data_IF_406090292109
#
_entry.id   IF_406090292109
#
_cell.length_a   1.000
_cell.length_b   1.000
_cell.length_c   1.000
_cell.angle_alpha   90.00
_cell.angle_beta   90.00
_cell.angle_gamma   90.00
#
_symmetry.space_group_name_H-M   'P 1'
#
loop_
_entity.id
_entity.type
_entity.pdbx_description
1 polymer ?
#
# COMPACT_ATOMS: atom_id res chain seq x y z
N UNK A 1 14.08 10.73 -7.22
CA UNK A 1 12.56 10.21 -7.86
C UNK A 1 12.21 10.94 -8.50
N UNK A 2 12.42 12.00 -8.86
CA UNK A 2 11.64 13.29 -10.09
C UNK A 2 11.15 12.62 -10.98
N UNK A 3 9.58 12.75 -11.26
CA UNK A 3 9.08 12.47 -12.62
C UNK A 3 9.27 13.25 -13.39
N UNK A 4 10.37 14.29 -13.14
CA UNK A 4 10.63 14.74 -14.32
C UNK A 4 12.18 14.63 -14.71
N UNK A 5 12.83 13.34 -14.00
CA UNK A 5 13.95 12.82 -13.92
C UNK A 5 14.61 12.57 -15.91
N UNK A 6 15.52 12.89 -16.47
CA UNK A 6 16.21 12.88 -17.37
C UNK A 6 16.25 11.09 -17.09
N UNK A 7 16.50 10.38 -18.21
CA UNK A 7 16.73 8.66 -17.83
C UNK A 7 18.05 8.36 -17.93
N UNK A 8 18.99 9.46 -18.42
CA UNK A 8 20.24 9.43 -18.66
C UNK A 8 20.74 9.89 -16.93
N UNK A 9 19.58 10.19 -15.71
CA UNK A 9 20.55 10.89 -14.84
C UNK A 9 21.27 10.47 -13.82
N UNK A 10 22.33 10.25 -14.14
CA UNK A 10 23.53 9.32 -13.54
C UNK A 10 22.60 8.78 -11.58
N UNK A 11 22.96 7.48 -11.63
CA UNK A 11 23.11 6.96 -10.36
C UNK A 11 24.14 7.05 -9.57
N UNK A 12 24.03 8.11 -8.69
CA UNK A 12 25.02 8.56 -7.17
C UNK A 12 24.96 7.81 -6.12
N UNK A 13 25.90 7.20 -6.04
CA UNK A 13 25.98 6.64 -4.71
C UNK A 13 26.41 7.59 -3.35
N UNK A 14 25.47 7.83 -2.36
CA UNK A 14 25.26 8.81 -1.44
C UNK A 14 25.30 8.22 0.18
N UNK A 15 26.28 8.96 1.07
CA UNK A 15 26.03 8.75 2.19
C UNK A 15 25.22 9.55 3.48
N UNK A 16 24.43 9.27 4.48
CA UNK A 16 23.92 9.93 4.78
C UNK A 16 24.96 10.89 5.80
N UNK A 17 24.59 12.35 5.76
CA UNK A 17 25.50 13.01 6.14
C UNK A 17 25.51 12.92 7.78
N UNK A 18 26.24 13.37 8.84
CA UNK A 18 26.25 13.37 10.86
C UNK A 18 25.37 13.98 10.84
N UNK A 19 24.79 15.52 10.19
CA UNK A 19 24.29 16.51 10.34
C UNK A 19 23.06 16.41 10.44
N UNK A 20 22.36 15.19 9.47
CA UNK A 20 21.16 15.06 9.35
C UNK A 20 19.83 14.41 10.86
N UNK A 21 21.43 14.15 11.55
CA UNK A 21 20.51 13.68 13.24
C UNK A 21 20.12 12.02 12.64
N UNK A 22 18.91 11.65 13.32
CA UNK A 22 18.08 10.81 13.56
C UNK A 22 17.18 11.09 12.71
N UNK A 23 17.03 11.56 11.64
CA UNK A 23 15.78 11.52 9.98
C UNK A 23 16.48 10.30 9.51
N UNK A 24 15.31 9.44 9.57
CA UNK A 24 15.74 8.43 8.38
C UNK A 24 15.13 9.06 7.01
N UNK A 25 16.03 8.50 6.30
CA UNK A 25 16.26 8.88 4.72
C UNK A 25 15.48 7.47 4.33
N UNK A 26 14.08 7.84 3.33
CA UNK A 26 13.46 7.06 2.95
C UNK A 26 13.25 6.58 1.03
N UNK A 27 12.87 5.71 0.67
CA UNK A 27 12.44 6.04 -0.86
C UNK A 27 11.27 6.74 -1.12
N UNK A 28 11.61 7.14 -2.09
CA UNK A 28 10.85 8.39 -2.58
C UNK A 28 11.20 10.14 -1.60
N UNK A 29 12.00 9.86 -1.06
CA UNK A 29 12.44 11.41 -0.21
C UNK A 29 13.12 12.22 -1.84
N UNK A 30 12.93 13.49 -1.52
CA UNK A 30 13.20 14.49 -2.60
C UNK A 30 15.34 15.18 -1.50
N UNK A 31 16.05 15.22 -1.99
CA UNK A 31 16.91 15.28 -1.03
C UNK A 31 18.16 16.15 -1.71
N UNK A 32 18.59 16.83 -0.65
CA UNK A 32 19.64 17.59 -1.38
C UNK A 32 21.40 16.93 -0.92
N UNK A 33 22.09 17.05 -2.31
CA UNK A 33 23.43 16.00 -2.34
C UNK A 33 24.59 16.88 -2.69
N UNK A 34 25.89 17.09 -1.36
CA UNK A 34 26.96 17.80 -1.76
C UNK A 34 28.33 16.37 -2.24
N UNK A 35 29.35 17.19 -2.81
CA UNK A 35 30.74 16.19 -3.33
C UNK A 35 30.08 15.60 -4.83
N UNK A 36 31.07 14.42 -4.92
CA UNK A 36 30.65 13.76 -6.80
C UNK A 36 29.62 13.16 -6.70
N UNK A 37 28.68 14.47 -7.82
CA UNK A 37 27.23 13.58 -8.54
C UNK A 37 27.45 13.31 -9.78
N UNK A 38 28.52 12.89 -10.22
CA UNK A 38 28.37 12.29 -11.37
C UNK A 38 28.13 11.19 -11.82
N UNK A 39 27.91 10.09 -10.98
CA UNK A 39 27.87 8.83 -10.91
C UNK A 39 29.11 8.44 -11.11
N UNK A 40 30.07 8.56 -11.45
CA UNK A 40 30.97 7.52 -11.86
C UNK A 40 31.87 6.47 -11.01
N UNK A 41 32.16 5.66 -11.51
CA UNK A 41 32.96 4.69 -10.38
C UNK A 41 33.87 5.13 -9.32
N UNK A 42 33.54 5.15 -8.40
CA UNK A 42 34.41 5.30 -7.27
C UNK A 42 33.78 6.74 -6.66
N UNK A 43 32.88 7.70 -7.21
CA UNK A 43 32.01 9.27 -6.91
C UNK A 43 31.06 8.75 -5.65
N UNK A 44 31.20 9.99 -4.62
CA UNK A 44 30.71 9.46 -3.00
C UNK A 44 30.45 10.73 -2.87
N UNK A 45 28.91 10.54 -2.92
CA UNK A 45 28.01 12.15 -2.73
C UNK A 45 27.57 11.71 -1.19
N UNK A 46 27.48 13.02 -0.40
CA UNK A 46 27.04 13.35 0.94
C UNK A 46 25.34 13.85 1.02
N UNK A 47 24.24 13.05 1.09
CA UNK A 47 22.81 13.59 1.52
C UNK A 47 23.45 14.67 2.64
N UNK A 48 22.52 16.02 2.73
CA UNK A 48 22.33 16.78 3.18
C UNK A 48 21.59 17.81 3.73
N UNK A 49 20.25 17.60 3.03
CA UNK A 49 19.18 17.52 3.56
C UNK A 49 18.49 16.67 3.05
N UNK A 50 16.68 16.50 3.80
CA UNK A 50 15.39 15.72 3.06
C UNK A 50 14.96 17.14 3.17
N UNK A 51 13.64 17.17 1.90
CA UNK A 51 13.07 18.03 1.48
C UNK A 51 11.49 17.71 2.36
N UNK A 52 10.63 18.64 2.39
CA UNK A 52 9.15 18.32 3.16
C UNK A 52 8.84 17.38 2.68
N UNK A 53 8.18 16.69 3.02
CA UNK A 53 7.24 15.56 2.04
C UNK A 53 6.14 15.35 1.93
N UNK A 54 5.60 15.20 0.87
CA UNK A 54 3.97 15.35 0.39
C UNK A 54 3.11 14.39 0.85
N UNK A 55 3.50 12.77 1.15
CA UNK A 55 3.12 11.82 2.14
C UNK A 55 3.81 11.41 2.49
N UNK A 56 3.45 10.28 2.98
CA UNK A 56 4.05 9.22 3.84
C UNK A 56 3.22 8.03 4.57
N UNK A 57 3.82 6.78 3.93
CA UNK A 57 3.49 6.14 4.23
C UNK A 57 4.65 4.87 5.29
N UNK A 58 3.29 4.12 6.44
CA UNK A 58 4.13 3.72 7.78
C UNK A 58 3.93 2.19 7.32
N UNK A 59 4.39 1.53 7.69
CA UNK A 59 4.86 0.06 8.32
C UNK A 59 4.36 -0.09 9.61
N UNK A 60 3.87 -1.34 10.00
CA UNK A 60 4.17 -1.56 11.67
C UNK A 60 5.03 -2.41 11.93
N UNK A 61 6.06 -1.99 12.24
CA UNK A 61 7.41 -2.44 12.67
C UNK A 61 7.31 -4.52 13.08
N UNK A 62 7.57 -5.18 12.29
CA UNK A 62 7.63 -6.89 12.63
C UNK A 62 8.86 -7.21 13.74
N UNK A 63 9.94 -6.37 13.96
CA UNK A 63 11.07 -6.37 14.77
C UNK A 63 10.36 -6.48 16.11
N UNK A 64 10.43 -7.45 17.28
CA UNK A 64 9.75 -7.77 18.36
C UNK A 64 9.33 -6.88 18.97
N UNK A 65 7.85 -7.19 18.67
CA UNK A 65 7.15 -6.30 19.75
C UNK A 65 7.30 -6.26 21.05
N UNK A 66 8.38 -7.00 21.78
CA UNK A 66 8.62 -6.66 23.12
C UNK A 66 9.22 -5.54 23.77
N UNK A 67 10.12 -4.70 22.42
CA UNK A 67 10.48 -3.53 23.02
C UNK A 67 9.29 -2.39 22.78
N UNK A 68 9.93 -1.15 23.07
CA UNK A 68 8.70 0.01 22.95
C UNK A 68 9.24 0.71 21.70
N UNK A 69 10.52 0.32 21.18
CA UNK A 69 11.10 1.05 20.02
C UNK A 69 10.55 -0.22 18.81
N UNK A 70 10.48 -0.94 18.90
CA UNK A 70 10.14 -2.44 18.40
C UNK A 70 8.72 -2.37 17.73
N UNK A 71 7.41 -1.56 18.61
CA UNK A 71 6.23 -1.08 18.68
C UNK A 71 5.99 -0.10 17.32
N UNK A 72 7.31 1.00 17.17
CA UNK A 72 7.12 2.23 16.40
C UNK A 72 6.82 1.85 15.49
N UNK A 73 5.76 2.26 14.59
CA UNK A 73 5.73 2.41 12.88
C UNK A 73 6.83 3.40 12.54
N UNK A 74 7.32 2.80 11.62
CA UNK A 74 8.67 3.10 11.02
C UNK A 74 7.76 3.25 9.39
N UNK A 75 8.47 4.95 8.90
CA UNK A 75 8.62 5.42 7.63
C UNK A 75 8.89 4.87 6.67
N UNK A 76 8.19 4.12 5.72
CA UNK A 76 9.18 2.92 4.18
C UNK A 76 9.06 3.95 2.97
N UNK A 77 8.03 4.74 2.65
CA UNK A 77 7.70 5.63 1.32
C UNK A 77 7.23 6.43 1.60
N UNK A 78 8.30 7.98 1.31
CA UNK A 78 7.75 9.13 1.13
C UNK A 78 7.06 9.16 -0.14
N UNK A 79 6.45 10.61 -0.28
CA UNK A 79 6.33 11.58 -1.56
C UNK A 79 5.34 10.02 -2.53
N UNK A 80 4.48 9.47 -2.29
CA UNK A 80 4.20 8.71 -3.09
C UNK A 80 3.03 9.19 -3.50
N UNK A 81 2.45 9.29 -4.68
CA UNK A 81 1.24 9.88 -5.56
C UNK A 81 0.28 8.79 -5.95
N UNK A 82 0.29 7.20 -5.72
CA UNK A 82 -0.82 6.39 -5.73
C UNK A 82 0.07 4.86 -5.01
N UNK A 83 -1.25 4.42 -4.12
CA UNK A 83 -0.86 3.44 -3.62
C UNK A 83 -2.15 2.04 -4.65
N UNK A 84 -1.11 1.17 -5.13
CA UNK A 84 -1.63 0.15 -6.03
C UNK A 84 -1.59 -1.18 -5.01
N UNK A 85 -2.67 -1.54 -4.50
CA UNK A 85 -3.30 -2.39 -4.22
C UNK A 85 -3.36 -3.66 -4.81
N UNK A 86 -2.75 -4.77 -4.93
CA UNK A 86 -2.65 -6.11 -5.95
C UNK A 86 -3.15 -7.22 -5.28
N UNK A 87 -4.30 -7.40 -5.32
CA UNK A 87 -5.21 -8.54 -4.80
C UNK A 87 -5.42 -9.35 -6.21
N UNK A 88 -5.29 -10.83 -5.54
CA UNK A 88 -5.80 -12.07 -6.58
C UNK A 88 -7.55 -12.27 -6.66
N UNK A 89 -8.09 -12.15 -7.41
CA UNK A 89 -9.25 -12.37 -7.77
C UNK A 89 -9.45 -14.27 -7.38
N UNK A 90 -8.78 -14.69 -7.50
CA UNK A 90 -8.47 -16.42 -6.72
C UNK A 90 -6.99 -17.17 -6.56
N UNK A 91 -7.10 -17.31 -5.71
CA UNK A 91 -6.43 -18.77 -5.59
C UNK A 91 -4.76 -17.51 -5.10
N UNK A 92 -4.83 -16.79 -3.71
CA UNK A 92 -5.93 -16.85 -3.03
C UNK A 92 -7.28 -15.72 -2.64
N UNK A 93 -8.41 -15.91 -2.54
CA UNK A 93 -9.18 -14.87 -2.82
C UNK A 93 -8.74 -13.44 -2.22
N UNK A 94 -9.60 -12.56 -2.37
CA UNK A 94 -9.02 -10.91 -2.10
C UNK A 94 -9.25 -10.82 -0.55
N UNK A 95 -8.86 -10.70 0.52
CA UNK A 95 -8.72 -10.15 1.63
C UNK A 95 -9.33 -9.38 2.11
N UNK A 96 -10.70 -8.74 1.80
CA UNK A 96 -10.98 -7.38 2.42
C UNK A 96 -10.45 -6.47 3.33
N UNK A 97 -10.30 -7.27 4.30
CA UNK A 97 -9.65 -6.41 5.86
C UNK A 97 -8.11 -6.18 5.39
N UNK A 98 -7.09 -6.82 4.68
CA UNK A 98 -6.22 -6.19 3.95
C UNK A 98 -6.27 -4.89 2.85
N UNK A 99 -7.45 -4.71 2.01
CA UNK A 99 -7.42 -4.09 1.08
C UNK A 99 -8.47 -2.64 1.96
N UNK A 100 -9.19 -2.89 2.99
CA UNK A 100 -10.05 -1.77 3.94
C UNK A 100 -8.45 -0.85 4.56
N UNK A 101 -7.49 -1.75 5.27
CA UNK A 101 -6.45 -1.39 5.28
C UNK A 101 -5.91 -0.55 5.04
N UNK A 102 -5.29 -0.59 3.22
CA UNK A 102 -4.52 -0.02 2.48
C UNK A 102 -5.09 0.96 2.09
N UNK A 103 -6.55 1.15 1.98
CA UNK A 103 -7.30 2.20 1.90
C UNK A 103 -7.73 3.14 2.84
N UNK A 104 -7.56 3.06 3.88
CA UNK A 104 -7.65 3.94 4.95
C UNK A 104 -5.89 4.36 5.02
N UNK A 105 -4.79 3.96 4.99
CA UNK A 105 -3.25 4.45 4.74
C UNK A 105 -3.19 5.58 3.94
N UNK A 106 -3.95 5.09 2.59
CA UNK A 106 -4.14 5.93 1.52
C UNK A 106 -4.81 7.24 1.93
N UNK A 107 -5.83 7.30 2.27
CA UNK A 107 -6.79 8.20 2.13
C UNK A 107 -6.26 9.22 3.52
N UNK A 108 -5.50 8.64 4.61
CA UNK A 108 -4.44 9.41 6.05
C UNK A 108 -3.78 9.85 5.03
N UNK A 109 -2.85 9.24 4.61
CA UNK A 109 -1.36 9.83 3.83
C UNK A 109 -1.84 10.53 2.65
N UNK A 110 -3.27 10.88 1.89
CA UNK A 110 -3.02 12.42 1.06
C UNK A 110 -2.75 11.46 -0.38
N UNK A 111 -2.66 9.89 -0.24
CA UNK A 111 -2.38 9.01 -1.76
C UNK A 111 -3.71 8.39 -2.58
N UNK A 112 -3.23 8.51 -4.03
CA UNK A 112 -4.80 7.86 -4.43
C UNK A 112 -4.31 6.51 -4.56
N UNK A 113 -5.57 5.84 -4.02
CA UNK A 113 -5.60 4.10 -4.02
C UNK A 113 -6.04 3.46 -5.44
N UNK A 114 -5.13 2.85 -6.05
CA UNK A 114 -5.73 1.77 -7.20
C UNK A 114 -5.52 0.30 -6.49
N UNK A 115 -6.95 -0.48 -7.43
CA UNK A 115 -7.29 -1.76 -7.34
C UNK A 115 -6.62 -2.37 -8.55
N UNK A 116 -5.67 -3.40 -8.18
CA UNK A 116 -5.04 -3.77 -9.13
C UNK A 116 -5.03 -5.59 -9.02
N UNK A 117 -6.62 -6.07 -9.35
CA UNK A 117 -7.57 -7.36 -9.32
C UNK A 117 -6.35 -8.20 -10.47
N UNK A 118 -5.55 -8.98 -10.20
CA UNK A 118 -4.65 -10.19 -10.84
C UNK A 118 -5.74 -11.52 -10.92
N UNK A 119 -4.81 -12.56 -12.03
CA UNK A 119 -5.85 -13.66 -11.92
C UNK A 119 -7.38 -13.47 -12.32
N UNK A 120 -7.60 -12.14 -13.28
CA UNK A 120 -8.66 -12.21 -13.90
C UNK A 120 -9.40 -13.25 -14.97
N UNK A 121 -8.56 -14.18 -15.27
CA UNK A 121 -9.15 -15.20 -15.90
C UNK A 121 -9.61 -16.52 -15.11
N UNK A 122 -8.76 -16.58 -13.96
CA UNK A 122 -9.92 -17.51 -12.64
C UNK A 122 -11.45 -16.92 -12.01
N UNK A 123 -11.57 -15.74 -12.01
CA UNK A 123 -12.76 -15.77 -11.12
C UNK A 123 -12.98 -13.79 -12.06
N UNK A 124 -14.33 -13.47 -11.78
CA UNK A 124 -14.74 -11.90 -12.24
C UNK A 124 -14.53 -11.02 -10.76
N UNK A 125 -14.68 -10.33 -11.04
CA UNK A 125 -14.04 -8.74 -9.91
C UNK A 125 -15.24 -8.30 -9.15
N UNK A 126 -16.64 -8.33 -9.66
CA UNK A 126 -18.26 -8.07 -8.94
C UNK A 126 -18.10 -8.23 -7.96
N UNK A 127 -17.37 -9.32 -7.24
CA UNK A 127 -17.56 -9.64 -5.63
C UNK A 127 -16.99 -8.14 -5.05
N UNK A 128 -15.61 -7.86 -5.80
CA UNK A 128 -15.06 -6.91 -5.11
C UNK A 128 -15.29 -5.39 -5.07
N UNK A 129 -15.91 -5.61 -6.48
CA UNK A 129 -16.30 -4.11 -6.83
C UNK A 129 -17.83 -3.47 -6.12
N UNK A 130 -18.49 -4.61 -5.95
CA UNK A 130 -19.64 -4.54 -4.88
C UNK A 130 -19.64 -3.85 -3.78
N UNK A 131 -18.78 -4.71 -3.28
CA UNK A 131 -18.04 -4.52 -2.02
C UNK A 131 -17.30 -3.23 -1.28
N UNK A 132 -17.01 -2.43 -2.48
CA UNK A 132 -16.23 -1.03 -2.51
C UNK A 132 -16.75 -0.64 -3.50
N UNK A 133 -18.28 -0.14 -3.74
CA UNK A 133 -19.74 0.70 -4.66
C UNK A 133 -19.51 2.28 -4.17
N UNK A 134 -19.57 1.87 -3.30
CA UNK A 134 -19.28 3.43 -3.00
C UNK A 134 -18.07 4.20 -2.25
N UNK A 135 -16.85 3.54 -2.71
CA UNK A 135 -15.65 4.46 -2.75
C UNK A 135 -15.73 4.99 -4.49
N UNK A 136 -16.28 4.25 -5.42
CA UNK A 136 -15.86 4.63 -7.06
C UNK A 136 -14.60 4.24 -6.83
N UNK A 137 -13.93 3.16 -6.49
CA UNK A 137 -12.45 2.72 -6.67
C UNK A 137 -11.81 2.52 -8.37
N UNK A 138 -10.88 3.53 -8.52
CA UNK A 138 -10.13 3.57 -10.18
C UNK A 138 -9.88 1.88 -9.85
N UNK A 139 -9.84 1.09 -11.30
CA UNK A 139 -9.10 -0.72 -10.89
C UNK A 139 -9.09 -0.69 -12.27
N UNK A 140 -7.74 -2.03 -12.52
CA UNK A 140 -7.46 -2.67 -13.44
C UNK A 140 -7.71 -3.91 -12.98
N UNK A 141 -8.08 -4.81 -14.16
CA UNK A 141 -8.09 -6.28 -14.19
C UNK A 141 -7.08 -7.02 -14.84
N UNK A 142 -6.11 -7.71 -14.51
CA UNK A 142 -4.87 -8.51 -14.82
C UNK A 142 -5.08 -9.58 -15.20
N UNK A 143 -4.47 -10.15 -16.71
CA UNK A 143 -4.72 -11.66 -16.93
C UNK A 143 -2.90 -11.73 -17.01
N UNK A 144 -2.82 -13.51 -16.86
CA UNK A 144 -1.09 -13.89 -16.48
C UNK A 144 -0.75 -12.76 -18.11
N UNK A 145 -1.26 -13.20 -19.61
CA UNK A 145 -0.72 -12.76 -20.72
C UNK A 145 -1.43 -11.27 -21.59
N UNK A 146 -2.14 -10.72 -20.58
CA UNK A 146 -2.93 -9.58 -21.04
C UNK A 146 -1.71 -8.36 -21.38
N UNK A 147 -1.87 -7.22 -22.48
CA UNK A 147 -1.10 -6.17 -22.34
C UNK A 147 -1.28 -5.43 -20.70
N UNK A 148 -0.50 -4.42 -20.56
CA UNK A 148 -0.37 -3.91 -19.42
C UNK A 148 -0.66 -2.26 -19.17
N UNK A 149 -1.23 -2.07 -20.67
CA UNK A 149 -1.30 -0.74 -21.33
C UNK A 149 -1.71 0.18 -20.68
N UNK A 150 -3.26 -0.18 -19.99
CA UNK A 150 -4.27 0.57 -19.15
C UNK A 150 -3.37 0.88 -17.84
N UNK A 151 -2.70 -0.40 -17.22
CA UNK A 151 -1.62 0.04 -15.93
C UNK A 151 -0.74 1.14 -16.22
N UNK A 152 0.03 0.79 -17.39
CA UNK A 152 1.18 1.86 -17.26
C UNK A 152 0.87 3.17 -17.67
N UNK A 153 -0.28 3.60 -18.53
CA UNK A 153 -1.18 4.68 -18.33
C UNK A 153 -1.53 5.35 -16.96
N UNK A 154 -2.36 4.54 -15.98
CA UNK A 154 -2.51 4.86 -14.84
C UNK A 154 -0.96 5.05 -13.52
N UNK A 155 0.20 4.71 -14.14
CA UNK A 155 1.24 4.58 -13.37
C UNK A 155 1.99 5.77 -14.00
N UNK A 156 2.06 6.18 -15.06
CA UNK A 156 2.71 7.72 -15.90
C UNK A 156 3.16 8.72 -14.98
N UNK A 157 3.91 8.69 -15.00
CA UNK A 157 4.45 10.36 -14.21
C UNK A 157 4.19 10.15 -13.08
N UNK A 158 3.98 8.99 -12.22
CA UNK A 158 3.25 9.07 -10.59
C UNK A 158 4.83 7.79 -10.12
N UNK A 159 4.45 8.28 -8.78
CA UNK A 159 5.38 7.07 -7.82
C UNK A 159 4.41 6.84 -7.06
N UNK A 160 4.02 5.08 -7.45
CA UNK A 160 2.94 4.00 -7.57
C UNK A 160 3.65 3.11 -6.00
N UNK A 161 3.42 2.52 -5.16
CA UNK A 161 3.61 2.06 -4.28
C UNK A 161 3.00 0.65 -4.46
N UNK A 162 3.32 -0.46 -4.76
CA UNK A 162 2.90 -1.12 -4.52
C UNK A 162 2.70 -2.66 -3.89
N UNK A 163 1.99 -3.18 -2.92
CA UNK A 163 1.57 -3.80 -1.94
C UNK A 163 0.33 -4.90 -2.69
N UNK A 164 0.47 -6.33 -1.69
CA UNK A 164 -0.25 -6.98 -2.08
C UNK A 164 0.10 -8.33 -1.27
N UNK A 165 -0.38 -9.28 -0.79
CA UNK A 165 -0.31 -10.22 -0.07
C UNK A 165 0.93 -11.48 -0.88
N UNK A 166 1.75 -12.41 -0.44
CA UNK A 166 2.06 -13.19 -0.96
C UNK A 166 1.26 -14.22 -1.98
N UNK A 167 1.49 -14.94 -3.08
CA UNK A 167 0.73 -15.37 -3.84
C UNK A 167 0.00 -14.50 -4.85
N UNK A 168 -0.59 -13.36 -4.91
CA UNK A 168 -1.44 -12.29 -5.20
C UNK A 168 -0.85 -12.13 -6.46
N UNK A 169 0.07 -12.38 -6.87
CA UNK A 169 0.97 -12.16 -8.56
C UNK A 169 1.71 -10.39 -8.58
N UNK A 170 1.65 -10.14 -7.01
CA UNK A 170 2.67 -8.94 -7.29
C UNK A 170 4.14 -8.87 -7.98
N UNK A 171 4.95 -9.70 -7.55
CA UNK A 171 6.24 -9.86 -7.98
C UNK A 171 6.04 -10.23 -9.54
N UNK A 172 5.07 -11.29 -10.09
CA UNK A 172 5.16 -11.28 -11.66
C UNK A 172 4.85 -10.18 -12.37
N UNK A 173 3.71 -9.14 -11.82
CA UNK A 173 3.70 -8.16 -12.32
C UNK A 173 4.34 -6.92 -11.94
N UNK A 174 5.30 -6.78 -11.26
CA UNK A 174 6.55 -5.91 -11.17
C UNK A 174 7.53 -6.64 -12.53
N UNK A 175 7.86 -7.73 -12.46
CA UNK A 175 9.09 -8.31 -13.71
C UNK A 175 7.94 -8.26 -15.04
N UNK A 176 6.87 -7.63 -15.27
CA UNK A 176 6.12 -7.24 -16.57
C UNK A 176 5.72 -5.86 -16.61
N UNK A 177 6.07 -4.78 -15.86
CA UNK A 177 6.06 -3.80 -15.80
C UNK A 177 7.84 -3.45 -16.03
N UNK A 178 8.47 -3.82 -15.66
CA UNK A 178 10.40 -3.46 -15.29
C UNK A 178 10.62 -4.84 -15.76
N UNK A 179 11.23 -5.75 -16.93
CA UNK A 179 11.77 -6.46 -17.21
C UNK A 179 12.84 -6.41 -16.66
N UNK A 180 13.98 -5.35 -17.01
CA UNK A 180 15.40 -6.12 -15.86
C UNK A 180 15.34 -5.72 -14.93
N UNK A 181 14.21 -5.72 -13.53
CA UNK A 181 14.34 -5.70 -12.12
C UNK A 181 14.67 -6.90 -11.91
N UNK A 182 14.45 -8.24 -12.40
CA UNK A 182 14.80 -9.62 -11.98
C UNK A 182 14.53 -9.92 -10.48
N UNK A 183 13.19 -9.72 -10.00
CA UNK A 183 12.51 -10.20 -8.97
C UNK A 183 12.34 -11.60 -8.93
N UNK A 184 12.95 -12.04 -7.83
CA UNK A 184 12.71 -13.47 -7.62
C UNK A 184 11.16 -13.63 -7.58
N UNK A 185 10.96 -14.65 -8.73
CA UNK A 185 9.51 -15.21 -8.59
C UNK A 185 9.72 -16.34 -8.25
N UNK A 186 9.35 -16.74 -6.86
CA UNK A 186 9.31 -18.04 -6.28
C UNK A 186 7.97 -18.74 -6.40
N UNK A 187 8.02 -19.60 -7.10
CA UNK A 187 7.60 -21.41 -6.89
C UNK A 187 7.13 -21.29 -5.42
N UNK A 188 6.75 -21.75 -4.95
CA UNK A 188 6.53 -22.65 -3.39
C UNK A 188 7.77 -23.05 -2.78
N UNK A 189 8.35 -21.98 -2.28
CA UNK A 189 9.36 -22.79 -1.40
C UNK A 189 9.15 -23.50 -0.30
N UNK A 190 8.72 -24.72 0.01
CA UNK A 190 9.13 -25.49 0.88
C UNK A 190 10.59 -26.02 0.90
N UNK A 191 11.29 -25.89 1.94
CA UNK A 191 12.35 -26.54 2.43
C UNK A 191 13.37 -24.95 2.68
N UNK A 192 13.04 -24.89 4.29
CA UNK A 192 14.06 -25.03 5.19
C UNK A 192 15.37 -23.97 5.02
N UNK A 193 15.40 -22.92 6.53
CA UNK A 193 16.59 -22.61 6.98
C UNK A 193 17.38 -21.85 6.25
N UNK A 194 16.92 -20.11 6.35
CA UNK A 194 17.97 -19.23 6.60
C UNK A 194 18.62 -18.34 5.45
N UNK A 195 17.97 -17.56 4.70
CA UNK A 195 18.31 -16.32 3.92
C UNK A 195 17.94 -15.51 3.35
N UNK A 196 18.33 -14.13 3.55
CA UNK A 196 18.06 -12.51 3.40
C UNK A 196 16.62 -12.42 2.59
N UNK A 197 15.59 -12.59 2.74
CA UNK A 197 14.87 -11.74 2.13
C UNK A 197 14.80 -10.12 2.27
N UNK A 198 15.39 -9.47 1.09
CA UNK A 198 16.10 -7.86 1.27
C UNK A 198 14.71 -6.84 1.39
N UNK A 199 14.63 -6.27 2.78
CA UNK A 199 13.76 -6.20 3.75
C UNK A 199 13.27 -4.61 3.18
N UNK A 200 14.12 -4.09 2.05
CA UNK A 200 13.92 -2.80 2.19
C UNK A 200 13.33 -2.07 1.11
N UNK A 201 12.00 -1.59 0.69
CA UNK A 201 11.70 -0.86 -0.42
C UNK A 201 12.57 -0.64 -1.47
N UNK A 202 12.54 -1.06 -2.58
CA UNK A 202 12.90 -0.18 -3.31
C UNK A 202 12.12 0.26 -5.01
N UNK A 203 12.65 1.69 -5.35
CA UNK A 203 12.22 2.19 -6.58
C UNK A 203 12.62 1.58 -7.91
N UNK A 204 11.66 1.24 -8.61
CA UNK A 204 11.95 0.63 -10.01
C UNK A 204 11.54 1.35 -10.94
N UNK A 205 12.59 2.04 -11.83
CA UNK A 205 11.86 3.03 -12.71
C UNK A 205 10.61 2.52 -13.99
N UNK A 206 10.00 2.82 -14.72
CA UNK A 206 9.21 2.33 -15.60
C UNK A 206 9.63 2.81 -16.84
N UNK A 207 10.04 1.41 -17.79
CA UNK A 207 10.63 1.80 -18.86
C UNK A 207 9.39 3.20 -19.99
N UNK A 208 10.16 3.41 -20.75
CA UNK A 208 9.63 4.58 -21.62
C UNK A 208 8.77 3.29 -22.61
N UNK A 209 7.70 3.84 -23.22
CA UNK A 209 7.15 3.26 -23.85
C UNK A 209 7.02 4.03 -24.90
N UNK A 210 7.77 3.19 -26.10
CA UNK A 210 7.59 4.05 -27.32
C UNK A 210 6.21 3.88 -27.95
N UNK A 211 5.25 3.42 -28.09
CA UNK A 211 3.89 3.04 -28.31
C UNK A 211 2.95 4.04 -27.96
N UNK A 212 3.62 4.38 -26.54
CA UNK A 212 2.27 5.53 -25.62
C UNK A 212 2.42 7.06 -25.90
N UNK A 213 3.33 7.39 -27.42
CA UNK A 213 3.66 8.39 -27.27
C UNK A 213 4.71 8.41 -26.41
N UNK A 214 6.23 8.69 -27.22
CA UNK A 214 7.97 9.03 -26.43
C UNK A 214 8.13 10.33 -25.99
N UNK A 215 6.99 11.10 -25.10
CA UNK A 215 6.91 12.51 -24.29
C UNK A 215 6.28 11.97 -23.02
N UNK A 216 5.69 10.71 -22.71
CA UNK A 216 5.02 10.66 -21.52
C UNK A 216 6.02 10.53 -20.33
N UNK A 217 6.01 11.18 -19.17
CA UNK A 217 6.90 11.03 -18.13
C UNK A 217 6.56 9.92 -17.74
N UNK A 218 8.10 9.28 -17.41
CA UNK A 218 8.39 7.74 -16.91
C UNK A 218 7.78 8.03 -15.19
N UNK A 219 6.82 7.14 -15.00
CA UNK A 219 6.81 6.68 -13.30
C UNK A 219 7.63 5.92 -12.94
N UNK A 220 7.72 5.53 -12.42
CA UNK A 220 8.34 4.80 -10.70
C UNK A 220 7.15 3.48 -9.67
N UNK A 221 7.63 2.64 -9.76
CA UNK A 221 7.27 1.82 -8.51
C UNK A 221 7.91 1.38 -8.09
N UNK A 222 7.31 1.35 -6.47
CA UNK A 222 8.05 1.11 -5.33
C UNK A 222 7.74 -0.14 -4.61
N UNK A 223 8.53 -0.75 -5.24
CA UNK A 223 8.17 -2.43 -4.49
C UNK A 223 8.63 -2.51 -2.96
N UNK A 224 7.73 -2.95 -2.05
CA UNK A 224 7.79 -3.14 -0.85
C UNK A 224 7.87 -4.31 -0.30
N UNK A 225 8.35 -5.75 -0.43
CA UNK A 225 9.05 -6.43 -0.01
C UNK A 225 8.80 -6.69 1.21
N UNK A 226 7.57 -7.59 1.62
CA UNK A 226 7.39 -8.21 3.55
C UNK A 226 6.49 -6.71 3.60
N UNK A 227 6.01 -5.87 3.21
CA UNK A 227 5.15 -4.80 3.99
C UNK A 227 3.95 -6.02 3.68
N UNK A 228 3.12 -6.75 4.91
CA UNK A 228 1.95 -7.34 5.24
C UNK A 228 1.09 -5.90 5.53
N UNK A 229 1.06 -5.01 5.94
CA UNK A 229 0.40 -4.21 6.86
C UNK A 229 1.01 -3.05 7.07
N UNK A 230 0.25 -1.86 6.07
CA UNK A 230 0.14 -0.41 6.84
C UNK A 230 -0.07 -0.39 8.30
N UNK A 231 0.94 0.57 8.76
CA UNK A 231 0.46 1.17 10.93
C UNK A 231 -0.42 1.78 10.34
N UNK A 232 -1.48 1.50 11.25
CA UNK A 232 -2.48 2.40 11.37
C UNK A 232 -2.99 3.82 12.47
N UNK A 233 -1.61 3.13 13.81
CA UNK A 233 -1.50 3.66 15.44
C UNK A 233 -1.87 5.39 15.11
N UNK A 234 -1.45 5.86 14.17
CA UNK A 234 -1.39 6.92 14.16
C UNK A 234 -2.59 8.28 13.27
N UNK A 235 -3.80 6.76 12.88
CA UNK A 235 -4.84 7.27 12.00
C UNK A 235 -6.08 7.69 13.18
N UNK A 236 -6.52 9.19 12.64
CA UNK A 236 -7.47 9.53 13.51
C UNK A 236 -8.87 8.51 13.54
N UNK A 237 -10.04 8.49 13.96
CA UNK A 237 -11.42 7.88 14.32
C UNK A 237 -12.20 8.64 13.42
N UNK A 238 -12.07 9.96 12.65
CA UNK A 238 -12.71 10.88 12.05
C UNK A 238 -11.59 10.44 10.66
N UNK A 239 -10.45 10.39 10.71
CA UNK A 239 -9.58 9.32 9.51
C UNK A 239 -9.89 8.36 8.67
N UNK A 240 -10.67 7.19 9.27
CA UNK A 240 -10.48 6.00 9.80
C UNK A 240 -12.24 6.20 8.94
N UNK A 241 -13.03 6.84 9.11
CA UNK A 241 -14.36 7.44 8.41
C UNK A 241 -14.25 7.35 6.98
N UNK A 242 -12.79 8.56 6.28
CA UNK A 242 -13.23 8.04 4.75
C UNK A 242 -12.87 7.07 4.28
N UNK A 243 -12.14 6.05 4.77
CA UNK A 243 -12.17 4.57 4.33
C UNK A 243 -13.58 4.04 3.64
N UNK A 244 -14.95 4.82 4.88
CA UNK A 244 -16.08 4.12 4.69
C UNK A 244 -17.13 5.02 4.77
N UNK A 245 -17.29 5.82 3.65
CA UNK A 245 -18.40 6.76 2.90
C UNK A 245 -19.37 6.35 3.64
N UNK A 246 -19.45 5.27 2.81
CA UNK A 246 -20.96 4.81 3.63
C UNK A 246 -21.76 4.35 5.23
N UNK A 247 -20.65 4.45 5.71
CA UNK A 247 -20.68 4.85 7.36
C UNK A 247 -20.64 6.54 7.81
N UNK A 248 -20.64 7.19 7.12
CA UNK A 248 -20.47 9.08 7.37
C UNK A 248 -21.47 9.28 7.86
N UNK A 249 -23.13 9.29 7.25
CA UNK A 249 -24.07 9.84 7.35
C UNK A 249 -24.56 9.01 8.40
N UNK A 250 -24.77 7.60 8.83
CA UNK A 250 -24.52 7.06 10.01
C UNK A 250 -23.91 7.09 11.29
N UNK A 251 -23.29 8.15 11.74
CA UNK A 251 -22.42 8.79 12.73
C UNK A 251 -22.93 10.38 12.84
N UNK A 252 -23.75 10.75 11.89
CA UNK A 252 -24.54 11.91 12.14
C UNK A 252 -25.40 12.60 13.91
N UNK A 253 -25.69 11.43 13.61
CA UNK A 253 -26.73 11.41 14.97
C UNK A 253 -25.88 10.92 16.23
N UNK A 254 -24.92 10.60 16.20
CA UNK A 254 -24.05 10.18 17.23
C UNK A 254 -23.79 11.08 17.86
N UNK A 255 -23.52 10.95 19.79
CA UNK A 255 -22.82 11.94 20.69
C UNK A 255 -21.25 12.05 20.68
N UNK A 256 -20.99 13.77 20.14
CA UNK A 256 -19.61 13.86 20.51
C UNK A 256 -18.69 12.73 20.88
N UNK A 257 -17.97 12.56 20.36
CA UNK A 257 -16.80 11.79 20.53
C UNK A 257 -17.22 10.60 21.07
N UNK A 258 -18.18 9.93 20.12
CA UNK A 258 -18.72 8.42 19.98
C UNK A 258 -17.64 7.44 19.38
N UNK A 259 -17.24 6.78 20.42
CA UNK A 259 -15.93 5.66 20.17
C UNK A 259 -16.49 4.54 18.79
N UNK A 260 -17.63 4.82 18.66
CA UNK A 260 -18.10 3.80 17.69
C UNK A 260 -17.86 2.10 17.48
N UNK A 261 -17.51 1.84 18.42
CA UNK A 261 -17.03 0.78 19.16
C UNK A 261 -18.98 -0.45 18.90
N UNK A 262 -18.85 -1.65 19.28
CA UNK A 262 -19.56 -2.64 19.33
C UNK A 262 -20.62 -2.14 20.86
N UNK A 263 -19.80 -1.62 21.87
CA UNK A 263 -20.03 -1.66 23.25
C UNK A 263 -21.16 -0.68 23.50
N UNK A 264 -20.81 0.56 22.55
CA UNK A 264 -21.71 2.20 22.40
C UNK A 264 -23.15 1.99 21.99
N UNK A 265 -23.76 1.81 23.00
CA UNK A 265 -25.03 1.73 22.79
C UNK A 265 -25.83 3.32 22.10
N UNK A 266 -25.35 3.98 22.31
CA UNK A 266 -25.88 5.80 21.89
C UNK A 266 -25.40 5.52 19.66
N UNK A 267 -24.57 4.83 19.66
CA UNK A 267 -23.64 5.02 18.55
C UNK A 267 -24.87 4.53 17.09
N UNK A 268 -24.92 5.67 16.24
CA UNK A 268 -26.09 5.10 15.20
C UNK A 268 -25.77 4.08 14.20
N UNK A 269 -24.62 3.62 14.05
CA UNK A 269 -24.19 2.94 13.09
C UNK A 269 -24.88 1.52 12.86
N UNK A 270 -25.51 0.92 14.21
CA UNK A 270 -26.09 -0.37 14.27
C UNK A 270 -27.82 0.37 13.76
N UNK A 271 -27.83 1.42 13.86
CA UNK A 271 -29.45 1.14 13.16
C UNK A 271 -29.70 1.63 12.26
N UNK A 272 -27.89 2.50 12.06
CA UNK A 272 -27.71 2.59 9.93
C UNK A 272 -27.62 1.07 9.47
N UNK A 273 -27.10 0.39 9.57
CA UNK A 273 -27.07 -1.09 9.37
C UNK A 273 -28.11 -1.88 9.11
N UNK A 274 -28.80 -1.83 10.23
CA UNK A 274 -30.20 -2.24 10.62
C UNK A 274 -31.49 -1.88 9.38
N UNK A 275 -31.12 -0.58 8.61
CA UNK A 275 -32.28 0.51 7.92
C UNK A 275 -31.51 -0.05 6.45
N UNK A 276 -30.66 -1.17 6.39
CA UNK A 276 -30.21 -1.16 4.82
C UNK A 276 -29.24 0.03 4.09
N UNK A 277 -28.49 0.64 4.87
CA UNK A 277 -27.88 1.69 4.58
C UNK A 277 -26.35 1.93 4.15
N UNK A 278 -26.18 0.70 4.69
CA UNK A 278 -24.56 0.05 4.95
C UNK A 278 -24.82 -1.16 4.90
N UNK A 279 -23.74 -1.80 4.45
CA UNK A 279 -23.22 -3.29 4.37
C UNK A 279 -22.95 -3.54 5.69
N UNK A 280 -23.70 -4.50 6.57
CA UNK A 280 -22.71 -5.18 7.97
C UNK A 280 -21.37 -5.37 8.15
N UNK A 281 -21.02 -5.73 6.93
CA UNK A 281 -19.65 -6.36 6.62
C UNK A 281 -18.51 -5.36 6.60
N UNK A 282 -19.02 -4.18 6.26
CA UNK A 282 -18.48 -2.74 6.53
C UNK A 282 -17.99 -2.25 7.74
N UNK A 283 -19.21 -1.94 8.60
CA UNK A 283 -19.46 -1.80 9.81
C UNK A 283 -18.15 -2.67 10.60
N UNK A 284 -18.78 -3.83 10.47
CA UNK A 284 -17.23 -5.12 11.21
C UNK A 284 -16.40 -5.08 11.04
N UNK A 285 -16.02 -4.56 9.67
CA UNK A 285 -14.60 -3.83 8.95
C UNK A 285 -13.86 -2.44 9.79
N UNK A 286 -14.92 -1.83 9.54
CA UNK A 286 -14.34 -0.49 10.24
C UNK A 286 -13.90 -1.03 11.77
N UNK A 287 -14.91 -1.42 12.40
CA UNK A 287 -14.83 -1.28 14.03
C UNK A 287 -13.64 -2.47 14.18
N UNK A 288 -13.28 -3.67 13.50
CA UNK A 288 -11.82 -4.12 13.56
C UNK A 288 -10.63 -3.54 13.25
N UNK A 289 -11.13 -2.33 12.11
CA UNK A 289 -9.83 -1.10 11.92
C UNK A 289 -9.42 -0.37 13.27
N UNK A 290 -10.28 0.18 14.02
CA UNK A 290 -10.73 1.18 14.88
C UNK A 290 -10.05 0.14 16.17
N UNK A 291 -9.90 -1.08 16.48
CA UNK A 291 -9.50 -1.36 17.50
C UNK A 291 -8.04 -1.89 16.97
N UNK A 292 -7.57 -2.42 15.89
CA UNK A 292 -6.34 -2.54 15.33
C UNK A 292 -5.47 -1.07 16.07
N UNK A 293 -6.35 -0.03 15.74
CA UNK A 293 -5.15 0.62 16.13
C UNK A 293 -4.65 0.94 17.41
N UNK A 294 -5.83 0.70 18.29
CA UNK A 294 -5.50 1.24 19.88
C UNK A 294 -4.86 -0.01 20.50
N UNK A 295 -3.93 -0.53 19.50
CA UNK A 295 -3.16 -1.29 20.05
C UNK A 295 -3.41 -2.63 20.55
N UNK A 296 -5.03 -2.80 21.14
CA UNK A 296 -5.42 -4.27 21.20
C UNK A 296 -5.36 -5.29 20.27
N UNK A 297 -4.12 -5.83 20.55
CA UNK A 297 -4.59 -7.05 19.29
C UNK A 297 -4.61 -7.27 18.00
N UNK A 298 -3.47 -7.06 16.98
CA UNK A 298 -3.55 -7.65 15.59
C UNK A 298 -3.64 -9.33 16.08
N UNK A 299 -4.58 -9.65 16.73
CA UNK A 299 -4.71 -11.47 16.82
C UNK A 299 -4.46 -11.88 15.37
N UNK A 300 -3.37 -12.68 15.30
CA UNK A 300 -2.15 -13.07 14.76
C UNK A 300 -3.44 -14.05 13.77
N UNK A 301 -4.04 -14.01 12.35
CA UNK A 301 -4.24 -14.48 11.42
C UNK A 301 -3.77 -15.74 11.49
N UNK A 302 -4.78 -16.78 12.13
CA UNK A 302 -4.11 -17.79 11.77
C UNK A 302 -4.87 -18.91 10.73
N UNK A 303 -4.01 -19.46 9.63
CA UNK A 303 -4.73 -19.53 8.68
C UNK A 303 -5.55 -20.34 8.68
N UNK A 304 -6.59 -20.04 8.40
CA UNK A 304 -8.07 -20.70 8.65
C UNK A 304 -8.80 -19.65 8.16
N UNK A 305 -10.09 -20.22 7.19
CA UNK A 305 -10.88 -19.87 6.40
C UNK A 305 -11.56 -18.75 7.33
N UNK A 306 -11.91 -17.70 7.04
CA UNK A 306 -12.27 -16.56 8.08
C UNK A 306 -13.87 -16.79 7.65
N UNK A 307 -14.53 -17.52 8.22
CA UNK A 307 -16.09 -17.70 7.64
C UNK A 307 -16.93 -16.37 7.47
N UNK A 308 -16.48 -14.79 7.39
CA UNK A 308 -16.62 -13.76 7.58
C UNK A 308 -16.06 -12.88 6.60
N UNK A 309 -14.68 -13.58 5.67
CA UNK A 309 -14.48 -13.12 4.60
C UNK A 309 -15.55 -13.19 3.60
N UNK A 310 -15.85 -12.00 3.05
CA UNK A 310 -17.26 -11.50 2.16
C UNK A 310 -16.81 -12.16 0.65
N UNK A 311 -15.54 -13.26 0.34
CA UNK A 311 -15.26 -13.32 -1.01
C UNK A 311 -14.71 -14.34 -1.05
N UNK A 312 -15.21 -15.29 0.65
CA UNK A 312 -14.83 -16.66 0.67
C UNK A 312 -15.76 -17.38 0.23
N UNK A 313 -16.37 -17.21 -1.01
CA UNK A 313 -17.76 -18.41 -1.65
C UNK A 313 -18.32 -17.96 -2.31
N UNK A 314 -18.17 -18.61 -3.51
CA UNK A 314 -19.56 -18.48 -4.25
C UNK A 314 -19.09 -19.90 -5.14
#
# INVERSE_FOLDING_TARGET
>A
MPPDAEPDAPLVTAMRARELGRKSVVVGDRVGLVGDTSGAAGALARIVRIAERTSVLRRTADDDETTAEGRLERVVVANADQLVIVSALADPPPRTGFIDRCLVAAYDAGIEPLLCLTKADLAGPEAVLDYYAELELPYVLIRPDSDLDALRDLLAGRISVMVGHSGVGKSTLVNRLVPDAARAVGTVSAIGRGRHTSTSAVALRLPRDPAHGGNAPAGWIVDTPGVRSFGLAHVSADSLLHGFPDLVEGTVDCPANCPHTPDETACGLDAWIAAGKADARRLASYRRLLASRSGEGDAREPDQRNPGDPLAGS
#
